data_IF_071408190425
#
_entry.id   IF_071408190425
#
_cell.length_a   1.000
_cell.length_b   1.000
_cell.length_c   1.000
_cell.angle_alpha   90.00
_cell.angle_beta   90.00
_cell.angle_gamma   90.00
#
_symmetry.space_group_name_H-M   'P 1'
#
loop_
_entity.id
_entity.type
_entity.pdbx_description
1 polymer ?
#
# COMPACT_ATOMS: atom_id res chain seq x y z
N UNK A 1 18.30 -34.99 -18.29
CA UNK A 1 17.90 -34.06 -17.90
C UNK A 1 17.82 -33.73 -16.31
N UNK A 2 18.60 -33.48 -15.65
CA UNK A 2 19.41 -34.33 -14.33
C UNK A 2 18.72 -33.87 -12.99
N UNK A 3 17.92 -34.60 -13.20
CA UNK A 3 17.50 -35.27 -11.66
C UNK A 3 18.71 -36.50 -11.49
N UNK A 4 18.75 -36.53 -10.17
CA UNK A 4 20.13 -37.88 -9.32
C UNK A 4 18.55 -37.82 -8.37
N UNK A 5 19.00 -39.44 -8.47
CA UNK A 5 18.46 -40.66 -7.54
C UNK A 5 19.07 -41.75 -7.39
N UNK A 6 19.80 -42.19 -6.33
CA UNK A 6 20.62 -43.09 -6.20
C UNK A 6 20.24 -43.91 -4.71
N UNK A 7 19.57 -45.02 -5.29
CA UNK A 7 19.01 -45.87 -4.48
C UNK A 7 19.56 -47.53 -5.01
N UNK A 8 19.81 -48.49 -4.02
CA UNK A 8 20.13 -49.60 -3.66
C UNK A 8 19.29 -50.49 -3.65
N UNK A 9 18.10 -50.36 -3.80
CA UNK A 9 17.14 -50.97 -3.79
C UNK A 9 15.96 -50.62 -3.82
N UNK A 10 14.49 -51.00 -3.51
CA UNK A 10 13.47 -50.73 -4.28
C UNK A 10 12.35 -49.24 -3.80
N UNK A 11 11.96 -48.87 -4.73
CA UNK A 11 11.72 -47.41 -5.08
C UNK A 11 10.41 -47.27 -6.20
N UNK A 12 9.04 -47.19 -5.63
CA UNK A 12 7.77 -47.19 -6.55
C UNK A 12 6.77 -46.39 -6.47
N UNK A 13 6.38 -44.86 -7.31
CA UNK A 13 5.94 -44.11 -7.16
C UNK A 13 4.71 -43.99 -8.36
N UNK A 14 3.49 -44.58 -8.09
CA UNK A 14 2.58 -43.71 -9.49
C UNK A 14 1.10 -43.38 -8.66
N UNK A 15 0.31 -42.02 -9.73
CA UNK A 15 -0.70 -41.37 -9.42
C UNK A 15 -1.47 -41.14 -10.29
N UNK A 16 -2.64 -41.16 -9.76
CA UNK A 16 -3.86 -40.91 -11.02
C UNK A 16 -4.97 -39.94 -10.30
N UNK A 17 -4.64 -38.85 -10.25
CA UNK A 17 -5.79 -37.94 -10.19
C UNK A 17 -4.20 -36.26 -9.78
N UNK A 18 -4.30 -36.05 -8.81
CA UNK A 18 -3.29 -34.62 -8.33
C UNK A 18 -1.86 -35.26 -7.55
N UNK A 19 -1.01 -34.35 -7.59
CA UNK A 19 0.18 -34.43 -6.58
C UNK A 19 1.75 -33.51 -6.84
N UNK A 20 1.91 -32.74 -5.81
CA UNK A 20 2.69 -31.46 -6.22
C UNK A 20 3.90 -31.26 -4.69
N UNK A 21 4.56 -31.02 -5.41
CA UNK A 21 5.98 -30.48 -4.52
C UNK A 21 6.61 -29.26 -4.81
N UNK A 22 6.58 -28.56 -3.81
CA UNK A 22 7.76 -27.50 -4.15
C UNK A 22 8.62 -26.63 -2.88
N UNK A 23 9.92 -26.81 -3.53
CA UNK A 23 10.68 -25.92 -2.36
C UNK A 23 11.96 -25.27 -2.95
N UNK A 24 12.34 -24.68 -2.03
CA UNK A 24 13.34 -23.57 -2.53
C UNK A 24 14.79 -24.12 -2.10
N UNK A 25 15.25 -24.85 -1.44
CA UNK A 25 15.89 -25.89 -0.89
C UNK A 25 16.05 -27.46 -1.00
N UNK A 26 16.59 -28.14 -0.31
CA UNK A 26 16.69 -29.99 -0.23
C UNK A 26 15.60 -30.32 1.05
N UNK A 27 15.06 -31.45 0.21
CA UNK A 27 13.43 -31.72 1.20
C UNK A 27 14.55 -32.87 1.86
N UNK A 28 14.39 -33.27 3.02
CA UNK A 28 14.98 -34.48 3.50
C UNK A 28 13.81 -35.13 4.36
N UNK A 29 13.99 -36.62 4.04
CA UNK A 29 12.41 -37.49 5.03
C UNK A 29 13.58 -38.80 5.18
N UNK A 30 13.82 -38.93 6.30
CA UNK A 30 14.38 -40.06 6.72
C UNK A 30 13.18 -41.02 7.47
N UNK A 31 13.23 -42.42 7.34
CA UNK A 31 12.16 -43.45 8.15
C UNK A 31 13.18 -44.56 8.68
N UNK A 32 12.61 -45.42 10.28
CA UNK A 32 13.39 -46.69 9.94
C UNK A 32 12.45 -47.97 9.56
N UNK A 33 11.38 -47.21 9.28
CA UNK A 33 10.45 -48.48 8.97
C UNK A 33 9.33 -47.91 7.89
N UNK A 34 8.03 -47.35 8.82
CA UNK A 34 7.18 -46.29 7.39
C UNK A 34 7.16 -45.07 7.66
N UNK A 35 6.43 -43.95 6.23
CA UNK A 35 5.97 -42.85 6.85
C UNK A 35 4.94 -43.03 5.92
N UNK A 36 3.29 -42.37 7.00
CA UNK A 36 2.15 -42.43 5.95
C UNK A 36 1.50 -41.41 6.32
N UNK A 37 1.18 -40.83 5.06
CA UNK A 37 0.97 -39.46 4.93
C UNK A 37 -0.79 -39.48 3.71
N UNK A 38 -2.00 -38.87 4.23
CA UNK A 38 -3.26 -38.86 4.39
C UNK A 38 -3.53 -37.82 3.82
N UNK A 39 -3.26 -37.21 2.27
CA UNK A 39 -4.09 -36.20 1.88
C UNK A 39 -5.32 -36.25 2.32
N UNK A 40 -6.35 -34.82 2.78
CA UNK A 40 -7.48 -34.73 2.59
C UNK A 40 -7.99 -33.08 1.85
N UNK A 41 -9.12 -32.78 0.89
CA UNK A 41 -9.37 -31.91 -0.13
C UNK A 41 -8.18 -30.63 0.04
N UNK A 42 -7.69 -30.36 1.04
CA UNK A 42 -7.06 -29.37 1.42
C UNK A 42 -5.59 -29.20 1.95
N UNK A 43 -5.07 -30.32 1.44
CA UNK A 43 -3.87 -31.11 1.81
C UNK A 43 -3.24 -31.25 3.62
N UNK A 44 -2.24 -31.96 3.65
CA UNK A 44 -2.23 -31.73 5.32
C UNK A 44 -0.82 -30.38 5.61
N UNK A 45 -1.26 -30.25 6.75
CA UNK A 45 0.37 -29.11 7.45
C UNK A 45 0.52 -30.16 8.47
N UNK A 46 2.11 -29.79 8.52
CA UNK A 46 2.57 -30.63 9.80
C UNK A 46 3.08 -29.89 11.07
N UNK A 47 2.74 -28.27 10.16
CA UNK A 47 3.75 -27.52 11.64
C UNK A 47 3.32 -25.89 10.71
N UNK A 48 3.41 -24.93 11.89
CA UNK A 48 3.66 -23.27 10.66
C UNK A 48 4.75 -23.16 10.09
N UNK A 49 4.36 -22.77 8.67
CA UNK A 49 5.83 -22.75 7.37
C UNK A 49 6.64 -21.73 8.55
N UNK A 50 7.97 -22.07 8.58
CA UNK A 50 9.07 -20.92 9.16
C UNK A 50 9.76 -20.01 7.74
N UNK A 51 9.96 -18.84 7.85
CA UNK A 51 10.12 -18.18 6.69
C UNK A 51 12.18 -18.49 6.48
N UNK A 52 12.22 -19.02 4.95
CA UNK A 52 13.41 -19.87 4.88
C UNK A 52 14.00 -18.78 5.26
N UNK A 53 15.86 -19.54 5.51
CA UNK A 53 16.82 -19.54 6.00
C UNK A 53 17.92 -18.52 4.95
N UNK A 54 18.21 -17.51 5.21
CA UNK A 54 18.83 -16.68 3.92
C UNK A 54 20.15 -17.36 4.56
N UNK A 55 21.14 -18.35 3.47
CA UNK A 55 22.79 -18.58 3.66
C UNK A 55 23.42 -17.09 3.13
N UNK A 56 24.05 -17.41 4.13
CA UNK A 56 25.34 -15.76 4.20
C UNK A 56 26.67 -16.61 4.98
N UNK A 57 27.65 -16.23 3.59
CA UNK A 57 29.12 -16.12 4.00
C UNK A 57 29.58 -15.26 4.78
N UNK A 58 28.82 -13.94 4.61
CA UNK A 58 29.15 -12.96 5.10
C UNK A 58 27.98 -12.63 5.97
N UNK A 59 27.61 -12.25 7.31
CA UNK A 59 27.44 -12.03 8.30
C UNK A 59 26.79 -10.43 8.15
N UNK A 60 26.08 -10.22 7.22
CA UNK A 60 25.32 -8.54 6.86
C UNK A 60 24.51 -8.29 6.34
N UNK A 61 23.04 -7.59 6.95
CA UNK A 61 21.71 -7.61 6.66
C UNK A 61 21.60 -5.97 6.33
N UNK A 62 21.24 -5.68 5.38
CA UNK A 62 21.06 -4.47 4.81
C UNK A 62 19.04 -4.29 4.67
N UNK A 63 18.78 -3.34 5.09
CA UNK A 63 16.95 -2.61 5.30
C UNK A 63 16.70 -1.59 4.18
N UNK A 64 16.45 -1.79 2.94
CA UNK A 64 15.63 -0.64 2.56
C UNK A 64 14.75 0.57 2.97
N UNK A 65 14.86 1.15 2.82
CA UNK A 65 13.43 2.83 3.01
C UNK A 65 13.48 3.42 2.16
N UNK A 66 11.96 4.50 1.83
CA UNK A 66 12.19 5.10 1.17
C UNK A 66 13.06 7.06 1.90
N UNK A 67 13.38 7.26 1.25
CA UNK A 67 14.30 9.02 1.70
C UNK A 67 13.65 9.65 2.44
N UNK A 68 14.49 9.68 3.47
CA UNK A 68 14.01 11.07 4.61
C UNK A 68 12.62 12.20 3.90
N UNK A 69 12.48 12.49 2.73
CA UNK A 69 11.71 13.27 2.12
C UNK A 69 10.69 12.93 1.26
N UNK A 70 10.71 11.52 1.07
CA UNK A 70 9.43 10.94 0.23
C UNK A 70 8.45 11.03 1.01
N UNK A 71 7.25 11.58 -0.02
CA UNK A 71 5.92 12.08 0.40
C UNK A 71 5.24 11.12 -0.90
N UNK A 72 5.59 10.32 -0.85
CA UNK A 72 4.48 9.37 -1.46
C UNK A 72 4.66 9.33 -3.44
N UNK A 73 5.62 10.20 -4.13
CA UNK A 73 5.98 10.25 -5.41
C UNK A 73 6.04 8.88 -6.19
N UNK A 74 6.75 7.77 -5.04
CA UNK A 74 5.92 6.35 -6.15
C UNK A 74 5.89 5.83 -4.72
N UNK A 75 5.35 4.75 -5.28
CA UNK A 75 5.29 3.39 -4.31
C UNK A 75 6.43 2.69 -3.64
N UNK A 76 6.58 2.68 -2.24
CA UNK A 76 7.58 2.49 -1.34
C UNK A 76 6.48 1.78 -0.10
N UNK A 77 6.35 0.33 -0.04
CA UNK A 77 5.80 -0.27 1.23
C UNK A 77 6.68 -1.24 1.70
N UNK A 78 6.72 -0.59 3.31
CA UNK A 78 7.88 -1.78 3.93
C UNK A 78 7.20 -2.15 5.13
N UNK A 79 7.64 -3.32 6.30
CA UNK A 79 7.11 -3.74 7.38
C UNK A 79 7.44 -2.26 8.19
N UNK A 80 6.42 -1.55 9.10
CA UNK A 80 6.59 -0.71 9.67
C UNK A 80 7.11 -1.17 11.08
N UNK A 81 8.84 -0.86 11.70
CA UNK A 81 8.90 -1.34 12.74
C UNK A 81 9.64 -0.29 13.55
N UNK A 82 9.11 1.12 13.36
CA UNK A 82 9.53 2.04 13.96
C UNK A 82 11.19 2.30 13.93
N UNK A 83 11.88 2.41 12.10
CA UNK A 83 13.23 2.45 12.58
C UNK A 83 13.18 3.47 11.40
N UNK A 84 12.75 4.28 10.76
CA UNK A 84 12.60 5.59 10.34
C UNK A 84 12.01 6.53 11.25
N UNK A 85 12.45 7.82 10.53
CA UNK A 85 12.01 9.30 11.29
C UNK A 85 10.94 9.66 10.05
N UNK A 86 10.03 8.67 9.63
CA UNK A 86 8.75 9.51 8.76
C UNK A 86 7.89 9.48 9.86
N UNK A 87 7.01 10.22 9.30
CA UNK A 87 5.53 10.25 10.08
C UNK A 87 4.97 8.94 10.44
N UNK A 88 4.53 8.62 11.29
CA UNK A 88 3.72 7.13 11.53
C UNK A 88 3.99 6.30 11.08
N UNK A 89 5.35 5.35 11.34
CA UNK A 89 6.08 4.87 10.94
C UNK A 89 6.28 3.94 12.50
N UNK A 90 5.11 3.96 12.88
CA UNK A 90 4.74 2.39 14.49
C UNK A 90 5.13 1.35 13.53
N UNK A 91 5.56 0.94 15.03
CA UNK A 91 5.60 -0.83 14.80
C UNK A 91 4.46 -1.49 14.28
N UNK A 92 4.25 -2.40 13.04
CA UNK A 92 3.27 -3.06 12.44
C UNK A 92 2.62 -3.80 13.56
N UNK A 93 3.37 -4.63 14.49
CA UNK A 93 3.24 -5.89 15.31
C UNK A 93 2.64 -5.43 16.77
N UNK A 94 2.79 -4.00 16.71
CA UNK A 94 1.70 -3.11 17.89
C UNK A 94 0.50 -2.76 17.73
N UNK A 95 0.41 -2.62 16.42
CA UNK A 95 -1.11 -1.36 15.53
C UNK A 95 -1.22 -2.26 15.01
N UNK A 96 -1.58 -3.32 14.57
CA UNK A 96 -2.51 -4.74 13.67
C UNK A 96 -3.40 -4.87 14.23
N UNK A 97 -4.60 -4.37 14.42
CA UNK A 97 -4.99 -4.54 15.35
C UNK A 97 -6.74 -4.66 15.24
N UNK A 98 -7.72 -5.70 15.68
CA UNK A 98 -9.34 -5.61 15.39
C UNK A 98 -9.70 -4.32 16.25
N UNK A 99 -10.83 -3.90 15.67
CA UNK A 99 -11.87 -2.54 16.38
C UNK A 99 -13.24 -3.51 16.85
N UNK A 100 -13.20 -3.18 17.63
CA UNK A 100 -14.39 -3.19 18.81
C UNK A 100 -15.20 -2.07 19.37
N UNK A 101 -16.60 -2.76 19.24
CA UNK A 101 -17.51 -1.85 19.85
C UNK A 101 -17.45 -1.41 21.54
N UNK A 102 -16.40 -2.71 22.08
CA UNK A 102 -16.68 -2.60 23.64
C UNK A 102 -15.14 -2.96 23.91
N UNK A 103 -14.72 -2.46 25.09
CA UNK A 103 -13.49 -2.43 26.03
C UNK A 103 -13.06 -4.10 26.16
N UNK A 104 -14.23 -4.65 26.13
CA UNK A 104 -14.00 -6.33 26.58
C UNK A 104 -13.53 -7.09 25.15
N UNK A 105 -13.40 -6.63 24.10
CA UNK A 105 -13.28 -6.92 22.80
C UNK A 105 -14.19 -8.12 22.77
N UNK A 106 -15.51 -7.80 22.99
CA UNK A 106 -16.71 -9.13 22.58
C UNK A 106 -17.18 -8.73 21.05
N UNK A 107 -17.03 -7.73 20.48
CA UNK A 107 -17.86 -7.06 19.50
C UNK A 107 -17.19 -6.16 18.22
N UNK A 108 -16.94 -7.03 17.23
CA UNK A 108 -16.28 -6.38 15.86
C UNK A 108 -16.92 -5.24 15.66
N UNK A 109 -17.06 -4.51 15.59
CA UNK A 109 -17.34 -2.83 14.27
C UNK A 109 -17.63 -3.44 12.89
N UNK A 110 -18.54 -3.09 12.98
CA UNK A 110 -19.16 -3.75 11.72
C UNK A 110 -19.42 -2.32 10.03
N UNK A 111 -19.05 -0.81 10.76
CA UNK A 111 -19.59 0.24 10.62
C UNK A 111 -17.97 0.54 9.78
N UNK A 112 -17.72 0.23 8.25
CA UNK A 112 -16.45 0.83 8.08
C UNK A 112 -15.78 2.41 7.98
N UNK A 113 -17.15 3.53 8.63
CA UNK A 113 -16.31 4.86 9.07
C UNK A 113 -16.47 4.60 10.58
N UNK A 114 -16.66 3.81 11.44
CA UNK A 114 -16.41 4.12 12.57
C UNK A 114 -15.16 3.45 13.13
N UNK A 115 -14.28 4.49 13.71
CA UNK A 115 -12.93 4.73 14.19
C UNK A 115 -12.60 5.20 15.44
N UNK A 116 -13.64 5.62 16.13
CA UNK A 116 -13.89 5.65 17.57
C UNK A 116 -14.26 4.34 18.65
N UNK A 117 -14.21 2.95 18.27
CA UNK A 117 -13.68 2.22 18.79
C UNK A 117 -12.76 1.64 19.45
N UNK A 118 -13.04 0.43 20.56
CA UNK A 118 -11.67 -0.25 20.86
C UNK A 118 -10.48 -0.80 20.45
N UNK A 119 -9.44 -0.83 20.33
CA UNK A 119 -8.84 -1.87 19.54
C UNK A 119 -7.96 -2.97 19.85
N UNK A 120 -7.32 -3.83 19.99
CA UNK A 120 -7.09 -5.13 20.35
C UNK A 120 -6.08 -5.91 19.34
N UNK A 121 -4.85 -5.60 19.31
CA UNK A 121 -3.52 -6.50 18.48
C UNK A 121 -4.20 -7.67 18.25
N UNK A 122 -4.13 -7.93 16.93
CA UNK A 122 -4.11 -9.63 16.50
C UNK A 122 -3.02 -10.24 15.99
N UNK A 123 -2.47 -10.60 16.93
CA UNK A 123 -1.42 -11.71 16.29
C UNK A 123 -1.60 -12.43 14.78
N UNK A 124 -2.53 -13.06 14.54
CA UNK A 124 -2.85 -13.75 13.28
C UNK A 124 -3.06 -13.07 12.19
N UNK A 125 -3.79 -11.67 12.18
CA UNK A 125 -3.44 -10.77 11.12
C UNK A 125 -2.62 -10.45 10.86
N UNK A 126 -1.72 -10.15 11.91
CA UNK A 126 0.01 -9.54 11.84
C UNK A 126 0.43 -10.99 10.80
N UNK A 127 0.47 -11.81 11.39
CA UNK A 127 1.44 -12.95 11.00
C UNK A 127 0.85 -13.06 9.19
N UNK A 128 -0.32 -12.70 8.83
CA UNK A 128 -0.81 -13.22 7.86
C UNK A 128 -0.55 -11.44 6.55
N UNK A 129 -0.25 -10.33 7.44
CA UNK A 129 0.36 -9.35 6.27
C UNK A 129 1.61 -9.67 6.72
N UNK A 130 2.69 -9.97 7.54
CA UNK A 130 4.01 -10.55 7.19
C UNK A 130 4.37 -10.97 6.04
N UNK A 131 3.28 -12.07 5.22
CA UNK A 131 3.53 -12.91 4.50
C UNK A 131 3.56 -11.94 2.99
N UNK A 132 2.86 -10.76 3.00
CA UNK A 132 2.53 -10.19 1.75
C UNK A 132 4.06 -9.32 1.50
N UNK A 133 5.37 -9.55 2.75
CA UNK A 133 6.49 -8.81 2.34
C UNK A 133 7.72 -10.29 2.13
N UNK A 134 7.40 -11.23 2.14
CA UNK A 134 8.22 -12.41 1.10
C UNK A 134 9.32 -12.97 2.44
N UNK A 135 9.21 -13.00 3.69
CA UNK A 135 10.22 -12.33 4.75
C UNK A 135 11.41 -13.62 4.46
N UNK A 136 12.53 -13.70 5.12
CA UNK A 136 13.14 -14.48 5.18
C UNK A 136 14.31 -14.39 7.04
N UNK A 137 14.61 -15.35 7.11
CA UNK A 137 15.07 -15.55 8.22
C UNK A 137 16.79 -15.36 8.41
N UNK A 138 17.40 -14.21 9.42
CA UNK A 138 18.57 -14.28 9.50
C UNK A 138 19.36 -14.98 10.55
N UNK A 139 20.02 -16.12 10.45
CA UNK A 139 20.27 -17.71 11.19
C UNK A 139 20.81 -16.60 12.67
N UNK A 140 21.97 -15.96 12.00
CA UNK A 140 22.95 -15.25 13.02
C UNK A 140 22.59 -14.36 13.84
N UNK A 141 21.21 -14.01 13.84
CA UNK A 141 20.45 -12.41 14.67
C UNK A 141 18.92 -13.49 15.05
N UNK A 142 19.34 -13.65 16.61
CA UNK A 142 18.14 -14.09 17.23
C UNK A 142 17.18 -13.26 17.92
N UNK A 143 16.10 -13.41 17.82
CA UNK A 143 15.39 -12.94 19.46
C UNK A 143 14.47 -13.94 19.83
N UNK A 144 14.20 -13.45 21.04
CA UNK A 144 13.72 -14.61 21.77
C UNK A 144 11.95 -14.60 21.44
N UNK A 145 11.39 -15.70 21.15
CA UNK A 145 9.93 -16.12 21.04
C UNK A 145 9.15 -15.85 21.96
N UNK A 146 8.45 -14.75 21.60
CA UNK A 146 7.42 -14.74 22.96
C UNK A 146 6.44 -15.77 23.77
N UNK A 147 6.37 -17.00 22.89
CA UNK A 147 5.71 -18.22 23.24
C UNK A 147 6.36 -19.23 24.16
N UNK A 148 7.54 -19.58 23.82
CA UNK A 148 8.11 -20.44 24.31
C UNK A 148 9.71 -20.12 24.69
N UNK A 149 9.88 -18.28 24.80
CA UNK A 149 11.31 -17.81 25.12
C UNK A 149 12.61 -18.89 24.72
N UNK A 150 12.36 -19.39 23.71
CA UNK A 150 13.52 -20.11 22.92
C UNK A 150 14.06 -19.03 21.65
N UNK A 151 15.07 -18.99 21.54
CA UNK A 151 15.84 -18.10 21.00
C UNK A 151 15.53 -18.66 19.52
N UNK A 152 14.89 -17.85 18.62
CA UNK A 152 14.56 -17.70 16.80
C UNK A 152 15.39 -16.98 16.35
N UNK A 153 16.09 -17.38 14.85
CA UNK A 153 16.48 -16.65 14.08
C UNK A 153 15.17 -15.32 14.31
N UNK A 154 16.03 -13.68 13.50
CA UNK A 154 15.02 -12.84 13.05
C UNK A 154 14.58 -13.09 11.62
N UNK A 155 13.53 -12.53 11.67
CA UNK A 155 12.19 -12.50 10.46
C UNK A 155 13.09 -11.16 9.92
N UNK A 156 13.51 -10.70 8.84
CA UNK A 156 13.67 -9.87 7.70
C UNK A 156 12.53 -9.65 6.38
N UNK A 157 11.87 -8.39 6.23
CA UNK A 157 11.11 -8.59 5.26
C UNK A 157 11.63 -7.29 4.21
N UNK A 158 11.04 -8.10 3.15
CA UNK A 158 11.52 -7.46 1.85
C UNK A 158 10.36 -6.62 1.45
N UNK A 159 11.12 -5.40 0.93
CA UNK A 159 9.96 -4.24 0.94
C UNK A 159 9.65 -4.28 -0.76
N UNK A 160 8.53 -3.70 -0.77
CA UNK A 160 7.59 -3.44 -2.25
C UNK A 160 8.37 -1.80 -2.53
N UNK A 161 8.51 -2.27 -4.12
CA UNK A 161 8.61 -0.88 -5.02
C UNK A 161 7.91 -0.93 -6.20
N UNK A 162 7.22 0.78 -6.53
CA UNK A 162 6.09 0.97 -7.70
C UNK A 162 6.89 1.57 -8.42
N UNK A 163 7.29 1.26 -9.78
CA UNK A 163 8.58 2.02 -10.44
C UNK A 163 7.85 1.74 -11.74
N UNK A 164 7.61 2.86 -12.53
CA UNK A 164 7.53 2.88 -14.31
C UNK A 164 8.90 3.73 -15.16
N UNK A 165 8.68 2.20 -15.61
CA UNK A 165 9.70 2.66 -16.89
C UNK A 165 10.04 4.21 -17.30
N UNK A 166 11.09 4.37 -17.47
CA UNK A 166 11.83 5.68 -18.06
C UNK A 166 12.21 6.73 -16.32
N UNK A 167 11.58 6.10 -15.28
CA UNK A 167 11.73 6.92 -14.23
C UNK A 167 12.31 6.72 -12.87
N UNK A 168 13.13 7.70 -12.30
CA UNK A 168 13.92 7.06 -11.55
C UNK A 168 13.23 7.68 -9.75
N UNK A 169 14.16 6.73 -8.86
CA UNK A 169 13.36 7.09 -7.65
C UNK A 169 14.88 7.34 -6.44
N UNK A 170 14.70 7.52 -5.47
CA UNK A 170 15.91 7.83 -4.59
C UNK A 170 15.66 6.97 -3.29
N UNK A 171 16.16 5.70 -3.06
CA UNK A 171 15.94 5.22 -1.99
C UNK A 171 17.05 4.90 -0.46
N UNK A 172 16.82 5.06 0.56
CA UNK A 172 18.37 4.60 1.59
C UNK A 172 17.92 3.31 1.87
N UNK A 173 19.14 2.71 2.71
CA UNK A 173 18.94 2.02 4.02
C UNK A 173 19.92 2.22 5.04
N UNK A 174 19.64 1.46 6.03
CA UNK A 174 20.57 0.79 6.69
C UNK A 174 20.99 -0.28 6.89
N UNK A 175 22.11 -0.89 7.45
CA UNK A 175 23.45 -1.89 8.01
C UNK A 175 23.75 -2.66 9.17
N UNK A 176 23.22 -3.66 9.42
CA UNK A 176 24.12 -4.23 10.74
C UNK A 176 25.11 -5.22 10.04
N UNK A 177 26.02 -5.31 10.42
CA UNK A 177 27.95 -5.95 10.09
C UNK A 177 28.15 -6.64 11.35
N UNK A 178 27.69 -7.58 11.38
CA UNK A 178 28.56 -8.84 12.30
C UNK A 178 29.64 -9.27 11.93
N UNK A 179 30.25 -9.30 10.44
CA UNK A 179 31.15 -9.60 10.37
C UNK A 179 31.31 -8.61 9.05
N UNK A 180 32.75 -8.43 8.97
CA UNK A 180 33.54 -7.04 8.34
C UNK A 180 32.96 -7.36 6.53
N UNK A 181 32.69 -6.53 5.61
CA UNK A 181 32.76 -6.55 4.27
C UNK A 181 33.00 -5.36 3.54
N UNK A 182 34.02 -5.48 2.37
CA UNK A 182 34.94 -4.66 1.94
C UNK A 182 33.72 -3.60 0.99
N UNK A 183 33.09 -4.06 0.29
CA UNK A 183 31.54 -3.60 -0.13
C UNK A 183 30.49 -3.60 -0.17
N UNK A 184 29.36 -3.44 -0.97
CA UNK A 184 28.00 -3.13 -1.15
C UNK A 184 27.83 -3.27 -2.99
N UNK A 185 27.34 -4.04 -3.67
CA UNK A 185 27.15 -4.12 -4.55
C UNK A 185 26.02 -4.39 -5.40
N UNK A 186 24.92 -4.17 -6.05
CA UNK A 186 23.60 -4.27 -6.67
C UNK A 186 23.92 -5.82 -7.60
N UNK A 187 23.18 -6.26 -8.17
CA UNK A 187 23.35 -7.35 -8.75
C UNK A 187 22.85 -6.71 -10.19
N UNK A 188 23.44 -7.06 -11.34
CA UNK A 188 23.20 -6.51 -12.83
C UNK A 188 21.50 -7.10 -12.79
N UNK A 189 20.91 -5.96 -13.61
CA UNK A 189 19.47 -5.66 -14.06
C UNK A 189 19.33 -5.52 -15.68
N UNK A 190 18.52 -6.62 -16.49
CA UNK A 190 17.88 -6.02 -17.54
C UNK A 190 17.10 -4.69 -17.20
N UNK A 191 16.55 -4.58 -15.90
CA UNK A 191 14.98 -4.06 -15.67
C UNK A 191 15.77 -2.15 -14.88
N UNK A 192 17.11 -2.23 -14.28
CA UNK A 192 16.99 -1.26 -13.63
C UNK A 192 18.48 -0.73 -13.43
N UNK A 193 18.79 0.16 -12.90
CA UNK A 193 20.36 0.77 -13.09
C UNK A 193 20.28 1.33 -11.79
N UNK A 194 21.10 1.76 -11.28
CA UNK A 194 21.96 2.06 -9.96
C UNK A 194 22.68 2.96 -10.20
N UNK A 195 22.56 4.23 -8.96
CA UNK A 195 23.70 5.40 -8.98
C UNK A 195 23.72 5.58 -6.77
N UNK A 196 25.07 5.48 -7.02
CA UNK A 196 25.70 4.16 -6.72
C UNK A 196 24.87 2.94 -7.01
N UNK A 197 26.07 1.99 -8.06
CA UNK A 197 25.99 0.75 -8.02
C UNK A 197 26.63 0.10 -6.83
N UNK A 198 27.95 0.12 -6.90
CA UNK A 198 28.82 0.26 -5.80
C UNK A 198 28.94 0.98 -4.64
N UNK A 199 29.29 0.26 -3.35
CA UNK A 199 29.15 1.16 -1.86
C UNK A 199 30.46 0.81 -0.95
N UNK A 200 31.54 1.46 -0.91
CA UNK A 200 32.77 0.99 0.19
C UNK A 200 32.29 1.30 1.26
N UNK A 201 32.52 0.37 2.24
CA UNK A 201 31.78 -0.05 3.32
C UNK A 201 33.27 -0.46 3.96
N UNK A 202 34.19 -0.83 3.62
CA UNK A 202 35.60 -1.13 4.85
C UNK A 202 35.44 -0.36 5.82
N UNK A 203 35.77 -1.21 7.21
CA UNK A 203 36.00 -1.04 8.52
C UNK A 203 35.12 -0.09 9.30
N UNK A 204 33.44 -0.54 8.22
CA UNK A 204 32.37 0.04 8.97
C UNK A 204 31.85 -1.43 9.99
N UNK A 205 31.00 -1.11 10.75
CA UNK A 205 30.60 -1.88 11.79
C UNK A 205 28.77 -1.80 11.98
N UNK A 206 28.52 -0.75 11.32
CA UNK A 206 27.11 -0.29 11.26
C UNK A 206 26.72 0.62 9.89
N UNK A 207 26.10 0.68 9.41
CA UNK A 207 25.05 2.28 8.54
C UNK A 207 24.39 2.54 8.91
N UNK A 208 23.51 3.57 9.18
CA UNK A 208 22.86 4.32 9.68
C UNK A 208 22.09 4.81 8.64
N UNK A 209 20.97 5.13 8.82
CA UNK A 209 19.97 5.05 7.97
C UNK A 209 20.20 6.66 6.99
N UNK A 210 20.13 6.92 5.94
CA UNK A 210 20.50 8.05 5.22
C UNK A 210 21.78 7.79 4.90
N UNK A 211 22.71 7.65 5.76
CA UNK A 211 24.29 7.53 5.55
C UNK A 211 24.66 7.49 3.61
N UNK A 212 23.72 6.36 2.94
CA UNK A 212 23.51 6.56 1.65
C UNK A 212 22.53 7.18 0.78
N UNK A 213 22.13 7.22 -0.02
CA UNK A 213 21.45 7.27 -0.98
C UNK A 213 21.70 6.33 -1.98
N UNK A 214 20.20 5.87 -2.53
CA UNK A 214 20.69 5.25 -4.24
C UNK A 214 19.50 5.69 -5.19
N UNK A 215 19.79 6.07 -6.00
CA UNK A 215 19.15 6.08 -7.49
C UNK A 215 18.83 5.27 -7.94
N UNK A 216 17.13 4.35 -7.80
CA UNK A 216 16.71 3.42 -8.70
C UNK A 216 16.38 3.93 -10.26
N UNK A 217 16.54 3.43 -11.52
CA UNK A 217 16.14 3.85 -12.72
C UNK A 217 15.26 2.39 -13.47
N UNK A 218 14.54 2.68 -13.49
CA UNK A 218 13.20 1.48 -14.30
C UNK A 218 14.02 2.04 -15.73
N UNK A 219 15.07 0.51 -16.37
CA UNK A 219 15.07 1.41 -17.74
C UNK A 219 14.10 0.08 -18.89
N UNK A 220 13.20 -0.46 -18.32
CA UNK A 220 12.88 -1.44 -19.28
C UNK A 220 11.43 -2.09 -18.67
N UNK A 221 10.23 -2.14 -19.49
CA UNK A 221 9.12 -2.83 -18.36
C UNK A 221 9.20 -4.46 -18.20
N UNK A 222 8.56 -4.81 -17.29
CA UNK A 222 8.54 -6.20 -17.17
C UNK A 222 7.43 -6.71 -16.49
N UNK A 223 6.43 -7.94 -17.23
CA UNK A 223 5.40 -8.38 -16.71
C UNK A 223 5.32 -9.05 -15.48
N UNK A 224 6.20 -9.56 -15.10
CA UNK A 224 6.43 -10.53 -13.66
C UNK A 224 6.57 -9.29 -12.67
N UNK A 225 6.51 -9.65 -11.74
CA UNK A 225 7.23 -8.96 -10.09
C UNK A 225 9.02 -9.46 -10.52
N UNK A 226 9.50 -8.61 -10.28
CA UNK A 226 11.12 -8.26 -10.34
C UNK A 226 11.72 -8.52 -8.78
N UNK A 227 13.00 -8.69 -8.64
CA UNK A 227 13.56 -8.53 -7.11
C UNK A 227 14.90 -8.16 -7.54
N UNK A 228 15.19 -6.58 -6.66
CA UNK A 228 16.47 -6.01 -6.74
C UNK A 228 16.87 -6.65 -5.51
N UNK A 229 18.66 -7.43 -5.99
CA UNK A 229 19.31 -7.73 -4.75
C UNK A 229 20.66 -6.96 -4.80
N UNK A 230 21.11 -6.80 -3.41
CA UNK A 230 22.49 -6.39 -3.09
C UNK A 230 23.30 -6.89 -2.42
N UNK A 231 24.35 -7.13 -2.92
CA UNK A 231 25.69 -8.17 -2.17
C UNK A 231 26.53 -7.82 -1.64
N UNK A 232 27.12 -8.06 -0.41
CA UNK A 232 28.28 -7.67 0.02
C UNK A 232 29.41 -8.50 -0.43
N UNK A 233 30.43 -7.84 -0.02
CA UNK A 233 31.92 -8.49 -1.12
C UNK A 233 32.54 -8.23 -0.24
N UNK A 234 33.43 -9.59 0.37
CA UNK A 234 34.88 -9.95 1.00
C UNK A 234 36.40 -10.09 0.07
N UNK A 235 37.23 -9.88 -0.28
CA UNK A 235 38.35 -10.79 -0.27
C UNK A 235 39.25 -10.96 1.09
N UNK A 236 39.63 -12.32 0.88
CA UNK A 236 40.47 -12.79 1.68
C UNK A 236 41.11 -13.75 0.82
N UNK A 237 42.44 -13.94 1.61
CA UNK A 237 43.94 -14.76 0.99
C UNK A 237 43.37 -15.03 -1.00
N UNK A 238 43.33 -13.41 -1.26
CA UNK A 238 43.03 -13.85 -2.70
C UNK A 238 41.72 -14.52 -3.41
N UNK A 239 40.64 -14.72 -2.64
CA UNK A 239 39.76 -15.45 -2.78
C UNK A 239 38.68 -14.12 -2.34
N UNK A 240 37.64 -13.98 -3.36
CA UNK A 240 36.13 -13.11 -3.09
C UNK A 240 35.05 -13.71 -2.83
N UNK A 241 34.57 -13.64 -1.46
CA UNK A 241 33.14 -14.12 -1.41
C UNK A 241 32.27 -13.27 -1.29
N UNK A 242 31.13 -13.55 -1.54
CA UNK A 242 29.72 -12.51 -1.38
C UNK A 242 28.59 -13.49 -0.72
N UNK A 243 27.92 -12.60 -0.43
CA UNK A 243 26.49 -12.79 0.18
C UNK A 243 25.36 -12.01 -0.15
N UNK A 244 24.15 -12.41 -0.67
CA UNK A 244 23.13 -11.44 -0.16
C UNK A 244 22.93 -10.72 1.00
N UNK A 245 23.42 -9.59 0.85
CA UNK A 245 22.82 -8.99 1.80
C UNK A 245 21.55 -8.13 2.21
N UNK A 246 20.79 -7.67 0.78
CA UNK A 246 19.18 -7.19 1.31
C UNK A 246 18.61 -7.37 -0.13
N UNK A 247 17.36 -7.22 -0.21
CA UNK A 247 16.29 -7.70 -1.32
C UNK A 247 15.47 -6.52 -1.37
N UNK A 248 14.97 -5.85 -2.59
CA UNK A 248 13.63 -5.05 -2.99
C UNK A 248 12.83 -6.12 -3.79
N UNK A 249 11.32 -6.20 -3.71
CA UNK A 249 10.45 -6.66 -4.79
C UNK A 249 10.03 -5.36 -5.30
N UNK A 250 10.14 -5.30 -6.80
CA UNK A 250 9.37 -4.52 -7.52
C UNK A 250 8.18 -5.33 -8.48
N UNK A 251 7.05 -4.23 -8.14
CA UNK A 251 5.68 -4.91 -8.72
C UNK A 251 5.95 -4.38 -10.23
N UNK A 252 4.92 -5.77 -11.00
CA UNK A 252 4.98 -5.59 -12.39
C UNK A 252 4.59 -4.29 -12.76
N UNK A 253 5.09 -3.76 -14.02
CA UNK A 253 5.10 -2.41 -14.28
C UNK A 253 4.79 -2.51 -15.87
N UNK A 254 4.40 -3.42 -16.49
CA UNK A 254 3.89 -3.80 -17.70
C UNK A 254 2.72 -2.77 -18.40
N UNK A 255 2.40 -2.27 -19.58
CA UNK A 255 1.29 -1.75 -19.94
C UNK A 255 0.22 -2.11 -19.42
N UNK A 256 -0.36 -3.68 -19.04
CA UNK A 256 -1.49 -3.95 -18.49
C UNK A 256 -1.94 -3.42 -16.79
N UNK A 257 -0.93 -2.97 -16.51
CA UNK A 257 -0.73 -2.88 -14.92
C UNK A 257 -0.91 -1.03 -15.27
N UNK A 258 -0.75 -0.25 -16.15
CA UNK A 258 -0.61 0.74 -16.31
C UNK A 258 -2.20 1.51 -16.39
N UNK A 259 -2.89 2.20 -15.56
CA UNK A 259 -4.28 2.72 -15.68
C UNK A 259 -4.31 3.82 -15.99
N UNK A 260 -4.93 4.30 -16.90
CA UNK A 260 -5.18 5.64 -16.89
C UNK A 260 -6.50 6.02 -16.60
N UNK A 261 -7.23 6.98 -15.98
CA UNK A 261 -8.96 7.59 -15.64
C UNK A 261 -8.77 8.83 -16.50
N UNK A 262 -9.55 9.03 -17.14
CA UNK A 262 -10.42 10.32 -17.53
C UNK A 262 -11.18 11.02 -16.88
N UNK A 263 -11.42 12.06 -15.74
CA UNK A 263 -11.83 12.80 -15.16
C UNK A 263 -12.41 13.83 -15.78
N UNK A 264 -13.51 14.63 -15.38
CA UNK A 264 -13.79 16.18 -15.54
C UNK A 264 -14.02 16.41 -13.78
N UNK A 265 -13.39 17.41 -13.35
CA UNK A 265 -13.15 18.19 -12.99
C UNK A 265 -13.99 19.40 -12.57
N UNK A 266 -14.96 19.24 -11.82
CA UNK A 266 -16.58 20.29 -12.18
C UNK A 266 -16.16 21.26 -11.00
N UNK A 267 -16.28 22.46 -10.74
CA UNK A 267 -16.19 23.92 -10.60
C UNK A 267 -18.04 23.90 -10.11
N UNK A 268 -18.25 23.73 -9.01
CA UNK A 268 -19.97 23.67 -8.66
C UNK A 268 -19.86 25.58 -8.28
N UNK A 269 -20.84 25.78 -8.87
CA UNK A 269 -21.02 27.37 -8.31
C UNK A 269 -22.69 27.92 -8.17
N UNK A 270 -22.46 27.74 -6.75
CA UNK A 270 -24.46 27.98 -5.77
C UNK A 270 -24.69 28.75 -6.27
N UNK A 271 -26.17 29.04 -5.78
CA UNK A 271 -26.51 30.35 -5.45
C UNK A 271 -26.15 30.66 -4.12
N UNK A 272 -26.72 31.96 -3.46
CA UNK A 272 -26.15 32.26 -2.21
C UNK A 272 -26.47 31.51 -1.00
N UNK A 273 -26.06 30.86 -0.25
CA UNK A 273 -26.56 30.10 0.70
C UNK A 273 -26.50 30.69 2.01
N UNK A 274 -26.10 31.78 2.23
CA UNK A 274 -26.26 32.96 3.46
C UNK A 274 -26.32 34.12 2.81
N UNK A 275 -26.59 35.24 3.54
CA UNK A 275 -26.47 36.61 3.03
C UNK A 275 -25.25 37.55 3.24
N UNK A 276 -24.92 37.80 2.27
CA UNK A 276 -23.51 38.48 2.09
C UNK A 276 -22.48 37.53 2.08
N UNK A 277 -22.99 36.20 1.67
CA UNK A 277 -21.65 35.28 0.87
C UNK A 277 -21.70 35.26 -0.25
N UNK A 278 -21.87 35.76 -1.01
CA UNK A 278 -21.90 35.84 -2.37
C UNK A 278 -21.74 34.45 -3.30
N UNK A 279 -21.83 34.67 -4.68
CA UNK A 279 -21.75 33.44 -5.43
C UNK A 279 -20.21 32.76 -5.00
N UNK A 280 -19.75 31.83 -4.59
CA UNK A 280 -18.57 31.25 -4.56
C UNK A 280 -18.76 30.14 -5.73
N UNK A 281 -17.22 29.76 -5.83
CA UNK A 281 -16.30 28.84 -7.12
C UNK A 281 -15.20 28.39 -6.13
N UNK A 282 -14.97 27.26 -6.39
CA UNK A 282 -13.93 26.46 -5.63
C UNK A 282 -12.32 26.50 -6.26
N UNK A 283 -11.11 26.86 -6.28
CA UNK A 283 -9.90 26.50 -7.20
C UNK A 283 -9.37 25.11 -6.81
N UNK A 284 -9.47 24.57 -8.28
CA UNK A 284 -8.77 22.78 -8.36
C UNK A 284 -7.99 22.65 -9.07
N UNK A 285 -6.72 23.78 -9.33
CA UNK A 285 -6.32 23.66 -10.57
C UNK A 285 -4.73 23.02 -10.01
N UNK A 286 -4.82 22.63 -8.82
CA UNK A 286 -3.93 21.41 -8.37
C UNK A 286 -3.98 20.30 -8.40
N UNK A 287 -5.58 20.14 -7.85
CA UNK A 287 -6.13 18.94 -7.66
C UNK A 287 -5.42 17.67 -8.47
N UNK A 288 -5.41 18.05 -9.59
CA UNK A 288 -5.14 16.75 -10.64
C UNK A 288 -3.59 16.38 -10.30
N UNK A 289 -2.31 16.92 -10.08
CA UNK A 289 -1.05 16.37 -9.59
C UNK A 289 -1.01 16.19 -8.36
N UNK A 290 -2.28 16.55 -7.52
CA UNK A 290 -2.34 16.25 -5.39
C UNK A 290 -2.50 14.65 -5.98
N UNK A 291 -3.54 14.60 -6.96
CA UNK A 291 -4.19 13.31 -6.44
C UNK A 291 -3.12 11.91 -7.49
N UNK A 292 -2.59 12.47 -8.64
CA UNK A 292 -1.39 11.60 -9.16
C UNK A 292 -0.40 11.23 -8.69
N UNK A 293 0.00 12.37 -7.71
CA UNK A 293 1.22 11.84 -7.16
C UNK A 293 0.89 10.75 -6.48
N UNK A 294 0.02 10.59 -5.67
CA UNK A 294 -0.81 9.21 -4.79
C UNK A 294 -0.83 7.73 -5.63
N UNK A 295 -1.84 8.08 -6.58
CA UNK A 295 -2.32 7.50 -7.39
C UNK A 295 -1.45 6.24 -8.44
N UNK A 296 -0.37 7.41 -8.63
CA UNK A 296 0.99 6.81 -9.41
C UNK A 296 1.70 5.71 -8.37
N UNK A 297 1.57 5.41 -7.33
CA UNK A 297 2.04 4.08 -6.41
C UNK A 297 1.58 2.69 -6.89
N UNK A 298 0.31 3.76 -7.00
CA UNK A 298 -0.57 2.10 -8.07
C UNK A 298 -0.77 1.93 -9.90
N UNK A 299 0.09 2.46 -9.97
CA UNK A 299 0.10 2.63 -11.65
C UNK A 299 -1.23 3.43 -12.11
N UNK A 300 -1.44 4.26 -11.45
CA UNK A 300 -3.31 5.04 -11.99
C UNK A 300 -2.53 6.26 -12.00
N UNK A 301 -2.64 6.66 -13.13
CA UNK A 301 -2.74 8.22 -13.88
C UNK A 301 -3.99 9.02 -13.93
N UNK A 302 -4.19 9.89 -13.22
CA UNK A 302 -5.29 10.56 -14.48
C UNK A 302 -5.11 11.17 -15.84
N UNK A 303 -6.04 10.86 -16.56
CA UNK A 303 -5.65 11.70 -17.65
C UNK A 303 -4.93 12.62 -18.07
N UNK A 304 -4.21 13.11 -19.39
CA UNK A 304 -3.90 14.12 -19.63
C UNK A 304 -4.67 15.30 -19.93
N UNK A 305 -5.93 14.29 -21.08
CA UNK A 305 -7.09 14.87 -21.22
C UNK A 305 -8.24 15.19 -20.32
N UNK A 306 -7.91 15.47 -19.23
CA UNK A 306 -9.01 15.65 -17.74
C UNK A 306 -9.19 16.94 -17.93
N UNK A 307 -10.64 17.35 -18.21
CA UNK A 307 -11.36 18.90 -18.49
C UNK A 307 -11.19 19.57 -16.65
N UNK A 308 -11.16 20.34 -16.46
CA UNK A 308 -11.58 21.41 -15.58
C UNK A 308 -12.88 22.30 -15.94
N UNK A 309 -14.27 22.49 -15.50
CA UNK A 309 -15.74 22.91 -16.15
C UNK A 309 -16.23 23.25 -15.02
N UNK A 310 -16.94 24.42 -15.37
CA UNK A 310 -17.77 25.14 -13.99
C UNK A 310 -19.06 24.77 -14.21
N UNK A 311 -19.61 24.04 -13.09
CA UNK A 311 -21.59 23.92 -13.54
C UNK A 311 -22.15 25.12 -12.77
N UNK A 312 -22.84 26.16 -13.54
CA UNK A 312 -23.63 27.15 -12.76
C UNK A 312 -24.70 26.76 -11.96
N UNK A 313 -25.18 26.51 -10.83
CA UNK A 313 -26.43 26.05 -10.28
C UNK A 313 -26.78 27.42 -9.79
N UNK A 314 -26.84 28.38 -9.96
CA UNK A 314 -27.24 29.95 -9.10
C UNK A 314 -28.37 30.23 -9.63
N UNK A 315 -29.21 29.80 -10.94
CA UNK A 315 -30.60 30.02 -11.05
C UNK A 315 -31.25 28.74 -10.63
N UNK A 316 -30.44 27.70 -10.30
CA UNK A 316 -31.29 26.65 -10.34
C UNK A 316 -32.17 26.15 -8.50
N UNK A 317 -33.22 26.38 -8.76
CA UNK A 317 -34.29 26.63 -7.92
C UNK A 317 -33.99 25.41 -6.93
N UNK A 318 -33.90 24.11 -7.61
CA UNK A 318 -34.04 22.95 -6.61
C UNK A 318 -32.52 22.59 -5.80
N UNK A 319 -31.56 23.57 -6.41
CA UNK A 319 -30.57 23.26 -5.45
C UNK A 319 -30.68 23.57 -3.94
N UNK A 320 -31.25 24.18 -3.54
CA UNK A 320 -31.84 24.97 -2.22
C UNK A 320 -32.26 23.30 -0.88
N UNK A 321 -32.73 22.36 -2.01
CA UNK A 321 -33.29 21.63 -1.26
C UNK A 321 -32.33 20.49 -0.55
N UNK A 322 -30.67 21.00 -1.31
CA UNK A 322 -29.69 20.14 -0.80
C UNK A 322 -28.66 20.98 0.33
N UNK A 323 -29.19 22.01 0.97
CA UNK A 323 -29.36 22.63 2.15
C UNK A 323 -29.55 22.95 3.37
N UNK A 324 -28.76 22.98 4.40
CA UNK A 324 -28.55 23.06 5.74
C UNK A 324 -28.17 23.80 6.01
N UNK A 325 -28.63 24.42 7.22
CA UNK A 325 -28.03 25.64 7.81
C UNK A 325 -26.74 26.68 7.11
N UNK A 326 -27.48 26.90 5.84
CA UNK A 326 -25.95 27.55 4.46
C UNK A 326 -25.16 26.91 4.54
N UNK A 327 -25.07 25.47 4.19
CA UNK A 327 -24.25 24.84 4.05
C UNK A 327 -24.57 23.54 2.87
N UNK A 328 -23.52 22.73 2.06
CA UNK A 328 -24.74 21.73 1.22
C UNK A 328 -24.48 20.52 1.82
N UNK A 329 -25.73 20.13 2.11
CA UNK A 329 -26.10 19.00 3.11
C UNK A 329 -25.75 17.73 1.94
N UNK A 330 -25.28 16.82 2.22
CA UNK A 330 -25.54 15.85 1.12
C UNK A 330 -26.23 14.35 1.32
N UNK A 331 -26.78 14.29 2.53
CA UNK A 331 -27.72 13.26 2.85
C UNK A 331 -28.70 13.55 2.36
N UNK A 332 -29.33 15.08 2.49
CA UNK A 332 -30.74 16.05 1.28
C UNK A 332 -30.67 15.21 0.17
N UNK A 333 -31.86 15.38 -0.40
CA UNK A 333 -32.57 14.72 -1.82
C UNK A 333 -33.43 15.59 -2.01
N UNK A 334 -33.12 16.03 -3.71
CA UNK A 334 -34.22 16.65 -5.01
C UNK A 334 -34.72 15.85 -6.01
N UNK A 335 -36.06 15.78 -6.06
CA UNK A 335 -36.57 15.34 -6.85
C UNK A 335 -36.07 13.62 -7.02
N UNK A 336 -36.22 13.49 -5.43
CA UNK A 336 -35.67 11.91 -5.46
C UNK A 336 -34.41 11.24 -5.61
N UNK A 337 -33.40 12.18 -5.84
CA UNK A 337 -31.71 12.66 -6.45
C UNK A 337 -30.98 12.81 -4.85
N UNK A 338 -30.03 11.49 -4.97
CA UNK A 338 -29.08 12.21 -4.20
C UNK A 338 -27.70 12.86 -4.37
N UNK A 339 -27.49 13.74 -4.18
CA UNK A 339 -26.70 15.30 -4.04
C UNK A 339 -25.65 14.69 -5.60
N UNK A 340 -24.80 13.85 -5.50
CA UNK A 340 -24.02 13.04 -6.06
C UNK A 340 -24.61 13.44 -8.13
N UNK A 341 -26.14 12.25 -7.80
CA UNK A 341 -26.83 11.93 -9.08
C UNK A 341 -27.00 13.09 -9.79
N UNK A 342 -27.77 14.38 -8.63
CA UNK A 342 -28.15 15.42 -9.25
C UNK A 342 -27.36 16.38 -9.87
N UNK A 343 -26.17 16.30 -9.23
CA UNK A 343 -24.67 16.90 -9.91
C UNK A 343 -24.51 16.50 -11.54
N UNK A 344 -24.75 15.13 -11.10
CA UNK A 344 -24.15 14.27 -12.94
C UNK A 344 -25.41 14.19 -13.86
N UNK A 345 -26.89 14.65 -13.26
CA UNK A 345 -28.05 14.87 -14.35
C UNK A 345 -27.57 16.62 -14.67
N UNK A 346 -26.97 17.49 -13.87
CA UNK A 346 -26.90 18.56 -14.14
C UNK A 346 -25.51 19.22 -15.27
N UNK A 347 -24.74 18.16 -15.22
CA UNK A 347 -23.44 18.41 -15.42
C UNK A 347 -23.96 17.71 -17.08
N UNK A 348 -24.77 16.90 -17.29
CA UNK A 348 -25.04 16.22 -18.77
C UNK A 348 -26.20 17.20 -19.64
N UNK A 349 -26.81 17.78 -18.87
CA UNK A 349 -27.73 18.95 -19.30
C UNK A 349 -26.57 20.28 -19.61
N UNK A 350 -25.62 20.77 -19.03
CA UNK A 350 -24.74 21.64 -19.36
C UNK A 350 -23.87 21.27 -20.68
N UNK A 351 -23.33 19.76 -20.23
CA UNK A 351 -22.51 19.45 -21.30
C UNK A 351 -23.39 18.04 -21.87
N UNK A 352 -23.76 18.26 -22.87
CA UNK A 352 -24.39 16.88 -23.33
C UNK A 352 -23.66 15.82 -24.02
N UNK A 353 -23.82 14.54 -23.88
CA UNK A 353 -22.90 13.44 -23.91
C UNK A 353 -21.24 13.38 -23.64
N UNK A 354 -20.49 14.62 -23.68
CA UNK A 354 -19.37 14.90 -23.21
C UNK A 354 -18.75 14.15 -22.47
N UNK A 355 -19.30 13.89 -21.13
CA UNK A 355 -18.60 13.80 -19.96
C UNK A 355 -19.18 11.90 -19.46
N UNK A 356 -20.50 11.14 -20.45
CA UNK A 356 -20.86 10.10 -20.28
C UNK A 356 -19.93 9.49 -19.63
N UNK A 357 -18.92 8.92 -20.15
CA UNK A 357 -17.44 8.03 -19.88
C UNK A 357 -16.66 8.31 -18.61
N UNK A 358 -16.54 9.81 -18.55
CA UNK A 358 -15.54 9.87 -17.34
C UNK A 358 -15.77 9.88 -15.91
N UNK A 359 -14.94 9.76 -15.29
CA UNK A 359 -15.22 10.20 -13.50
C UNK A 359 -15.42 11.68 -13.30
N UNK A 360 -16.22 11.61 -12.41
CA UNK A 360 -16.85 13.31 -12.33
C UNK A 360 -16.36 13.56 -11.09
N UNK A 361 -15.51 14.58 -11.00
CA UNK A 361 -15.28 14.91 -9.33
C UNK A 361 -15.79 16.66 -9.09
N UNK A 362 -16.81 16.35 -8.21
CA UNK A 362 -17.62 17.61 -7.89
C UNK A 362 -16.70 18.17 -6.92
N UNK A 363 -16.58 19.34 -6.59
CA UNK A 363 -16.05 20.46 -6.09
C UNK A 363 -16.88 21.73 -5.39
N UNK A 364 -16.97 21.93 -4.68
CA UNK A 364 -17.62 23.01 -3.50
C UNK A 364 -16.67 23.85 -3.16
N UNK A 365 -17.28 25.18 -3.38
CA UNK A 365 -16.61 26.37 -2.47
C UNK A 365 -17.29 26.70 -0.97
N UNK A 366 -18.50 25.88 -0.44
CA UNK A 366 -19.33 25.70 0.33
C UNK A 366 -18.67 24.68 1.38
N UNK A 367 -19.36 25.00 2.62
CA UNK A 367 -18.72 23.70 3.61
C UNK A 367 -20.02 22.24 3.39
N UNK A 368 -19.44 21.46 3.46
CA UNK A 368 -20.23 20.32 3.42
C UNK A 368 -21.23 20.14 5.17
N UNK A 369 -22.33 19.93 5.16
CA UNK A 369 -22.92 20.01 6.75
C UNK A 369 -22.82 18.66 7.27
N UNK A 370 -22.43 18.45 8.62
CA UNK A 370 -22.51 17.09 9.13
C UNK A 370 -23.03 17.57 10.34
N UNK A 371 -23.62 16.50 11.08
CA UNK A 371 -23.67 17.06 12.63
C UNK A 371 -23.25 17.28 13.54
N UNK A 372 -22.56 18.56 13.91
CA UNK A 372 -21.40 18.98 14.24
C UNK A 372 -20.10 19.00 14.14
N UNK A 373 -19.92 19.17 12.84
CA UNK A 373 -18.75 19.50 12.22
C UNK A 373 -19.12 19.41 10.73
N UNK A 374 -18.06 19.63 9.81
CA UNK A 374 -18.53 19.43 8.48
C UNK A 374 -17.72 18.34 7.66
N UNK A 375 -18.50 17.75 6.71
CA UNK A 375 -18.00 16.83 5.69
C UNK A 375 -16.59 17.55 4.98
N UNK A 376 -15.49 17.09 4.56
CA UNK A 376 -14.82 17.57 3.76
C UNK A 376 -14.97 16.67 2.50
N UNK A 377 -15.40 15.19 1.69
CA UNK A 377 -15.52 14.99 1.26
C UNK A 377 -16.00 13.35 1.26
N UNK A 378 -17.22 12.77 -0.01
CA UNK A 378 -17.26 11.53 0.16
C UNK A 378 -17.34 10.80 -1.28
N UNK A 379 -16.68 9.77 -1.41
CA UNK A 379 -17.51 8.79 -1.96
C UNK A 379 -17.58 6.99 -2.16
N UNK A 380 -18.30 6.56 -2.62
CA UNK A 380 -18.82 5.44 -2.58
C UNK A 380 -17.67 4.69 -3.17
N UNK A 381 -18.17 2.70 -2.94
CA UNK A 381 -16.05 2.08 -3.68
C UNK A 381 -17.28 1.79 -4.96
N UNK A 382 -16.02 0.98 -5.49
CA UNK A 382 -16.62 1.47 -7.19
C UNK A 382 -17.00 2.40 -7.80
N UNK A 383 -17.70 4.10 -7.46
CA UNK A 383 -17.90 5.02 -7.81
C UNK A 383 -17.31 5.45 -9.12
N UNK A 384 -18.23 6.08 -9.79
CA UNK A 384 -17.50 7.11 -10.73
C UNK A 384 -17.44 8.23 -10.59
N UNK A 385 -17.46 8.61 -9.50
CA UNK A 385 -17.84 10.17 -9.02
C UNK A 385 -16.71 10.26 -7.34
N UNK A 386 -16.93 11.44 -7.02
CA UNK A 386 -16.19 12.05 -5.53
C UNK A 386 -16.56 13.36 -5.82
N UNK A 387 -17.11 13.85 -4.65
CA UNK A 387 -17.55 14.93 -4.11
C UNK A 387 -16.90 15.65 -2.99
N UNK A 388 -16.42 16.74 -3.02
CA UNK A 388 -15.13 17.42 -2.13
C UNK A 388 -15.73 18.94 -1.83
N UNK A 389 -15.41 19.22 -1.22
CA UNK A 389 -16.22 20.52 -0.21
C UNK A 389 -15.04 21.33 0.71
N UNK A 390 -15.59 22.71 0.85
CA UNK A 390 -14.48 23.62 1.42
C UNK A 390 -13.67 23.12 2.25
N UNK A 391 -14.19 22.19 3.23
CA UNK A 391 -13.14 21.78 4.40
C UNK A 391 -12.45 20.87 4.28
N UNK A 392 -11.96 20.42 3.24
CA UNK A 392 -11.02 19.70 2.38
C UNK A 392 -9.73 20.31 2.83
N UNK A 393 -8.95 18.96 3.16
CA UNK A 393 -7.28 19.37 3.14
C UNK A 393 -6.49 18.58 1.56
N UNK A 394 -5.75 18.79 1.27
CA UNK A 394 -4.61 18.55 0.21
C UNK A 394 -4.66 17.32 -0.18
N UNK A 395 -5.36 16.52 1.21
CA UNK A 395 -5.30 14.88 0.79
C UNK A 395 -6.60 13.81 0.51
N UNK A 396 -7.40 14.78 0.75
CA UNK A 396 -9.07 14.91 0.73
C UNK A 396 -9.48 14.10 -0.45
N UNK A 397 -9.08 15.03 -1.32
CA UNK A 397 -9.76 14.56 -2.49
C UNK A 397 -9.11 12.96 -3.11
N UNK A 398 -7.69 12.90 -3.09
CA UNK A 398 -6.98 11.64 -3.24
C UNK A 398 -7.75 10.43 -2.39
N UNK A 399 -8.07 10.75 -1.08
CA UNK A 399 -8.60 9.67 0.00
C UNK A 399 -9.79 9.54 -1.10
N UNK A 400 -10.80 10.34 -1.38
CA UNK A 400 -12.42 10.11 -2.18
C UNK A 400 -12.06 9.13 -3.20
N UNK A 401 -10.88 9.12 -4.07
CA UNK A 401 -10.51 8.84 -5.47
C UNK A 401 -10.25 7.49 -4.97
N UNK A 402 -9.60 6.76 -4.05
CA UNK A 402 -8.67 5.83 -2.99
C UNK A 402 -10.02 4.64 -3.02
N UNK A 403 -11.44 5.56 -2.19
CA UNK A 403 -12.57 4.68 -2.09
C UNK A 403 -13.59 4.08 -3.25
N UNK A 404 -13.52 5.22 -4.14
CA UNK A 404 -13.83 4.78 -5.48
C UNK A 404 -13.19 3.88 -6.53
N UNK A 405 -12.11 3.52 -5.61
CA UNK A 405 -10.59 2.36 -6.28
C UNK A 405 -11.44 1.49 -5.12
N UNK A 406 -12.26 0.86 -4.79
CA UNK A 406 -12.88 -0.17 -3.90
C UNK A 406 -11.57 -0.67 -2.90
N UNK A 407 -11.06 0.53 -2.15
CA UNK A 407 -9.90 0.57 -0.90
C UNK A 407 -11.30 0.92 0.10
N UNK A 408 -11.11 0.17 0.98
CA UNK A 408 -11.64 0.45 2.61
C UNK A 408 -10.67 1.58 3.49
N UNK A 409 -11.07 2.39 4.60
CA UNK A 409 -10.56 3.14 5.48
C UNK A 409 -8.59 1.91 6.31
N UNK A 410 -8.05 1.82 6.55
CA UNK A 410 -7.54 1.13 7.24
C UNK A 410 -7.66 0.16 8.65
N UNK A 411 -8.51 1.70 9.24
CA UNK A 411 -9.21 1.09 10.60
C UNK A 411 -10.31 0.44 10.51
N UNK A 412 -10.86 0.28 9.12
CA UNK A 412 -11.68 -0.67 8.79
C UNK A 412 -11.53 -2.26 8.95
N UNK A 413 -12.71 -2.94 9.67
CA UNK A 413 -12.49 -4.44 9.79
C UNK A 413 -13.14 -5.24 8.63
N UNK A 414 -12.68 -6.25 8.17
CA UNK A 414 -13.15 -7.05 7.48
C UNK A 414 -14.53 -7.55 7.45
N UNK A 415 -15.04 -7.65 8.62
CA UNK A 415 -16.46 -7.74 8.80
C UNK A 415 -17.50 -6.74 8.77
N UNK A 416 -16.56 -5.26 8.57
CA UNK A 416 -17.16 -3.92 8.37
C UNK A 416 -17.15 -3.30 6.48
N UNK A 417 -15.96 -4.25 5.94
CA UNK A 417 -16.12 -3.98 4.23
C UNK A 417 -15.05 -4.79 3.62
N UNK A 418 -15.71 -5.63 2.30
CA UNK A 418 -15.12 -7.00 1.55
C UNK A 418 -14.04 -5.92 1.18
N UNK A 419 -13.69 -5.04 1.12
CA UNK A 419 -12.76 -4.22 1.09
C UNK A 419 -11.35 -3.98 1.67
N UNK A 420 -11.65 -3.96 2.98
CA UNK A 420 -11.04 -4.08 4.02
C UNK A 420 -10.14 -5.58 4.18
N UNK A 421 -8.85 -5.63 3.78
CA UNK A 421 -7.59 -6.70 4.56
C UNK A 421 -7.00 -6.95 5.63
N UNK A 422 -6.68 -5.70 5.66
CA UNK A 422 -5.83 -5.81 7.14
C UNK A 422 -6.34 -4.52 8.03
N UNK A 423 -6.59 -4.45 9.32
CA UNK A 423 -7.21 -3.51 10.23
C UNK A 423 -5.70 -3.06 11.18
N UNK A 424 -5.88 -1.88 11.13
CA UNK A 424 -4.63 -0.90 11.83
C UNK A 424 -5.43 -0.06 12.80
N UNK A 425 -5.00 0.60 14.39
CA UNK A 425 -5.29 1.26 15.17
C UNK A 425 -5.42 2.69 14.84
N UNK A 426 -6.57 3.36 14.46
CA UNK A 426 -6.64 4.81 14.15
C UNK A 426 -5.76 5.74 14.74
N UNK A 427 -5.46 6.45 13.45
CA UNK A 427 -4.36 7.29 13.69
C UNK A 427 -2.81 7.34 13.75
N UNK A 428 -2.51 5.77 13.76
CA UNK A 428 -1.34 5.51 13.78
C UNK A 428 -0.64 4.93 12.67
N UNK A 429 -1.17 5.45 11.30
CA UNK A 429 -0.76 4.99 10.32
C UNK A 429 -0.05 6.26 9.26
N UNK A 430 0.57 6.09 8.46
CA UNK A 430 0.81 7.21 7.45
C UNK A 430 0.71 6.96 5.75
N UNK A 431 -0.44 6.35 6.23
CA UNK A 431 -1.39 5.84 5.01
C UNK A 431 -3.09 6.91 4.76
N UNK A 432 -3.00 7.28 3.26
CA UNK A 432 -3.96 7.96 3.20
C UNK A 432 -4.97 7.52 3.60
N UNK A 433 -5.78 6.42 3.46
CA UNK A 433 -6.66 5.77 4.18
C UNK A 433 -7.21 5.84 5.61
N UNK A 434 -6.31 6.42 6.46
CA UNK A 434 -6.25 6.74 7.86
C UNK A 434 -6.59 8.03 7.89
N UNK A 435 -7.28 8.22 9.04
CA UNK A 435 -7.41 9.73 9.88
C UNK A 435 -6.79 10.21 10.21
N UNK A 436 -5.45 10.08 10.35
CA UNK A 436 -4.48 10.41 11.14
C UNK A 436 -3.96 12.43 11.03
N UNK A 437 -4.55 12.52 10.38
CA UNK A 437 -5.25 14.57 10.40
C UNK A 437 -5.83 14.57 11.05
N UNK A 438 -6.22 14.14 12.28
CA UNK A 438 -7.57 14.62 13.01
C UNK A 438 -6.83 14.83 14.34
N UNK A 439 -5.08 14.81 14.40
CA UNK A 439 -4.47 15.10 15.45
C UNK A 439 -3.60 16.52 15.10
N UNK A 440 -3.48 17.14 14.52
CA UNK A 440 -3.29 18.59 13.73
C UNK A 440 -1.91 17.70 12.52
N UNK A 441 -2.52 16.78 11.95
CA UNK A 441 -1.40 16.51 10.94
C UNK A 441 -1.80 16.15 9.44
N UNK A 442 -2.61 17.42 9.35
CA UNK A 442 -2.94 17.77 7.51
C UNK A 442 -1.53 17.10 6.97
N UNK A 443 -2.05 17.22 5.85
CA UNK A 443 -0.89 17.05 4.59
C UNK A 443 0.69 15.65 4.90
N UNK A 444 0.21 15.56 6.21
CA UNK A 444 1.64 14.21 6.22
C UNK A 444 1.29 12.83 5.76
N UNK A 445 0.46 12.28 5.63
CA UNK A 445 0.19 10.84 5.12
C UNK A 445 0.41 10.54 3.61
N UNK A 446 0.95 9.73 3.27
CA UNK A 446 1.80 9.67 2.05
C UNK A 446 1.90 8.12 1.53
N UNK A 447 1.27 7.27 2.28
CA UNK A 447 1.54 5.47 1.51
C UNK A 447 0.15 5.21 1.34
N UNK A 448 0.58 4.16 0.17
CA UNK A 448 -0.46 2.87 0.12
C UNK A 448 0.62 1.73 0.52
N UNK A 449 -0.36 0.86 0.72
CA UNK A 449 0.39 0.03 1.04
C UNK A 449 0.12 -0.93 -0.36
N UNK A 450 1.57 -2.18 -0.46
CA UNK A 450 1.28 -2.98 -1.79
C UNK A 450 0.14 -3.43 -1.93
N UNK A 451 -0.93 -4.09 -0.95
CA UNK A 451 -1.81 -4.78 -1.60
C UNK A 451 -2.87 -3.89 -1.74
N UNK A 452 -3.15 -3.00 -1.04
CA UNK A 452 -3.95 -1.71 -1.69
C UNK A 452 -3.75 -1.38 -3.20
N UNK A 453 -2.41 -1.50 -3.74
CA UNK A 453 -1.90 -1.05 -5.38
C UNK A 453 -2.99 -1.89 -6.56
N UNK A 454 -2.31 -3.47 -5.68
CA UNK A 454 -3.27 -4.17 -6.50
C UNK A 454 -4.41 -4.03 -6.21
N UNK A 455 -5.21 -4.13 -5.85
CA UNK A 455 -6.43 -3.60 -5.59
C UNK A 455 -7.26 -2.66 -6.18
N UNK A 456 -6.74 -1.21 -5.87
CA UNK A 456 -6.97 -0.28 -6.16
C UNK A 456 -6.98 -0.48 -8.48
N UNK A 457 -5.46 -0.76 -8.74
CA UNK A 457 -5.11 -1.54 -10.03
C UNK A 457 -6.04 -2.08 -10.54
N UNK A 458 -6.96 -3.08 -9.86
CA UNK A 458 -7.65 -4.17 -10.65
C UNK A 458 -9.07 -3.63 -10.30
N UNK A 459 -9.39 -2.84 -9.92
CA UNK A 459 -11.02 -1.82 -9.68
C UNK A 459 -10.86 -1.79 -10.80
N UNK A 460 -9.94 -1.02 -11.57
CA UNK A 460 -10.22 0.08 -12.99
C UNK A 460 -9.75 -0.90 -14.06
N UNK A 461 -11.20 -1.21 -14.89
CA UNK A 461 -11.14 -2.13 -15.93
C UNK A 461 -9.94 -1.72 -17.19
#
# INVERSE_FOLDING_TARGET
MSRTRIVKGTYNKISHENHNMYSQESIISRAMKWIFEKGNDKGVSHNTPQSPPLQQLIQLIVQFRPNKNWKGEFGFDWMRIGDTSLFNDQKFEDIVAYQYEDAKFTTKVKNGNKYDGYFEVNETMFNNLKKEYNPFSVAWKTKKDKKTGKDVPEEYFIPWLSILKDKEVKITFFAEIQQEADYLEFTKSDYFTFTPDKIEIKGKKKIALNDYEVTVKCIKEFTSNQIIELKAFKTEAGATVESIAGKINVWANDNTKQKKKDVVFVEIKTPELSIGSGKNKPNINDEKNRINQYLEQAYIKLSDDSDIVELDLTADKNFINFVTNSEVDPDKKSGGKELQDYLKVQLEKAYPKKYTKHFKAFYFAEHGYDVGGHVSGYSNYGADYVVVFKSKNDQTAAHEFLHSMNLAHTFANKEASSHALYTYEYKKTDNLLDYSHHGGNDNKRCSLYYWQWKKANSSIK
#
